data_IF_954453684311
#
_entry.id   IF_954453684311
#
_cell.length_a   1.000
_cell.length_b   1.000
_cell.length_c   1.000
_cell.angle_alpha   90.00
_cell.angle_beta   90.00
_cell.angle_gamma   90.00
#
_symmetry.space_group_name_H-M   'P 1'
#
loop_
_entity.id
_entity.type
_entity.pdbx_description
1 polymer ?
#
# COMPACT_ATOMS: atom_id res chain seq x y z
N UNK A 1 -31.44 12.39 48.77
CA UNK A 1 -31.33 11.14 47.57
C UNK A 1 -31.86 11.93 46.03
N UNK A 2 -31.95 13.02 46.02
CA UNK A 2 -31.84 14.28 44.93
C UNK A 2 -30.68 14.15 44.28
N UNK A 3 -29.35 14.46 45.18
CA UNK A 3 -27.71 14.96 44.71
C UNK A 3 -27.03 13.78 44.39
N UNK A 4 -27.56 13.03 44.90
CA UNK A 4 -26.50 11.60 44.43
C UNK A 4 -27.46 10.96 42.84
N UNK A 5 -28.09 11.48 42.40
CA UNK A 5 -28.76 11.01 41.23
C UNK A 5 -28.45 12.04 40.50
N UNK A 6 -28.33 13.34 41.00
CA UNK A 6 -27.96 14.43 39.81
C UNK A 6 -26.85 13.83 39.73
N UNK A 7 -25.81 13.91 40.66
CA UNK A 7 -24.18 13.26 40.48
C UNK A 7 -24.07 12.15 39.51
N UNK A 8 -24.61 11.05 39.72
CA UNK A 8 -24.91 9.96 38.81
C UNK A 8 -24.98 10.50 37.04
N UNK A 9 -26.03 11.01 37.14
CA UNK A 9 -26.30 11.89 36.26
C UNK A 9 -25.78 12.85 35.39
N UNK A 10 -24.66 13.69 35.97
CA UNK A 10 -24.01 14.34 35.13
C UNK A 10 -22.68 13.26 34.78
N UNK A 11 -21.83 12.74 35.77
CA UNK A 11 -20.71 11.57 35.51
C UNK A 11 -21.42 10.51 34.23
N UNK A 12 -22.36 10.13 33.97
CA UNK A 12 -22.98 9.57 32.93
C UNK A 12 -23.03 10.43 31.49
N UNK A 13 -23.31 11.96 31.32
CA UNK A 13 -23.06 12.35 30.07
C UNK A 13 -21.06 12.64 30.09
N UNK A 14 -20.57 12.78 30.97
CA UNK A 14 -18.91 13.24 31.13
C UNK A 14 -18.59 11.96 30.39
N UNK A 15 -18.97 10.69 30.64
CA UNK A 15 -17.92 9.41 30.24
C UNK A 15 -18.91 9.04 28.93
N UNK A 16 -19.94 9.48 28.41
CA UNK A 16 -20.56 9.97 26.97
C UNK A 16 -19.96 10.70 26.31
N UNK A 17 -19.30 12.06 26.12
CA UNK A 17 -18.83 13.10 25.65
C UNK A 17 -17.13 12.02 25.42
N UNK A 18 -16.64 11.60 26.50
CA UNK A 18 -15.03 11.13 26.22
C UNK A 18 -15.31 9.98 25.26
N UNK A 19 -16.73 8.92 25.26
CA UNK A 19 -16.44 7.45 24.45
C UNK A 19 -16.41 8.49 23.43
N UNK A 20 -17.19 9.60 23.15
CA UNK A 20 -17.15 9.99 21.37
C UNK A 20 -16.38 10.49 20.87
N UNK A 21 -15.23 11.49 21.83
CA UNK A 21 -13.81 12.16 21.45
C UNK A 21 -13.10 10.52 20.92
N UNK A 22 -13.15 9.56 22.46
CA UNK A 22 -12.58 8.33 21.57
C UNK A 22 -12.32 7.78 20.15
N UNK A 23 -13.90 7.70 20.26
CA UNK A 23 -14.21 7.14 18.82
C UNK A 23 -13.86 8.36 17.46
N UNK A 24 -13.70 9.16 17.58
CA UNK A 24 -13.25 10.17 16.79
C UNK A 24 -12.17 10.38 16.08
N UNK A 25 -11.48 10.50 17.36
CA UNK A 25 -9.83 10.29 17.77
C UNK A 25 -9.33 8.50 16.41
N UNK A 26 -10.29 7.60 17.14
CA UNK A 26 -10.04 6.22 16.39
C UNK A 26 -10.24 6.14 14.98
N UNK A 27 -11.34 6.80 14.84
CA UNK A 27 -12.00 6.88 13.32
C UNK A 27 -10.70 7.59 12.12
N UNK A 28 -10.02 9.01 12.98
CA UNK A 28 -8.77 9.75 12.19
C UNK A 28 -8.14 8.65 12.42
N UNK A 29 -7.54 7.96 12.93
CA UNK A 29 -6.16 7.15 13.05
C UNK A 29 -6.30 5.99 12.02
N UNK A 30 -8.08 5.54 11.91
CA UNK A 30 -8.17 4.21 10.98
C UNK A 30 -7.71 5.00 9.65
N UNK A 31 -8.33 6.16 9.55
CA UNK A 31 -8.01 6.74 7.88
C UNK A 31 -6.95 6.78 7.66
N UNK A 32 -6.14 7.59 8.51
CA UNK A 32 -4.45 7.69 8.79
C UNK A 32 -3.69 6.74 7.89
N UNK A 33 -4.25 5.06 8.36
CA UNK A 33 -3.34 4.22 8.67
C UNK A 33 -3.72 3.59 6.86
N UNK A 34 -5.32 4.07 6.00
CA UNK A 34 -5.72 3.52 5.15
C UNK A 34 -5.62 4.76 4.40
N UNK A 35 -4.49 5.52 4.19
CA UNK A 35 -4.55 6.60 2.87
C UNK A 35 -5.76 7.93 2.64
N UNK A 36 -6.45 8.05 4.14
CA UNK A 36 -7.20 9.01 4.09
C UNK A 36 -9.02 8.13 3.80
N UNK A 37 -8.87 7.48 4.02
CA UNK A 37 -9.87 6.23 3.38
C UNK A 37 -10.60 5.66 4.51
N UNK A 38 -11.91 6.02 4.89
CA UNK A 38 -12.48 5.18 6.15
C UNK A 38 -12.37 3.39 6.02
N UNK A 39 -12.05 2.97 6.69
CA UNK A 39 -12.47 1.04 6.07
C UNK A 39 -13.93 0.80 6.23
N UNK A 40 -14.82 1.48 7.49
CA UNK A 40 -15.79 1.34 7.38
C UNK A 40 -16.71 1.88 6.81
N UNK A 41 -18.41 1.39 7.07
CA UNK A 41 -19.39 1.80 6.32
C UNK A 41 -19.25 2.26 4.75
N UNK A 42 -18.58 1.34 4.35
CA UNK A 42 -18.27 1.66 2.43
C UNK A 42 -17.82 3.23 2.73
N UNK A 43 -16.70 3.31 3.44
CA UNK A 43 -15.94 4.95 3.23
C UNK A 43 -17.18 6.30 3.66
N UNK A 44 -18.20 5.94 4.63
CA UNK A 44 -19.18 7.05 4.93
C UNK A 44 -18.71 6.99 6.30
N UNK A 45 -18.23 8.23 6.95
CA UNK A 45 -18.26 9.00 8.79
C UNK A 45 -19.63 9.57 8.59
N UNK A 46 -20.55 9.60 9.55
CA UNK A 46 -21.77 10.03 9.46
C UNK A 46 -21.63 10.10 10.93
N UNK A 47 -22.41 11.36 11.50
CA UNK A 47 -22.85 11.27 12.95
C UNK A 47 -23.86 9.99 13.60
N UNK A 48 -24.10 9.02 12.73
CA UNK A 48 -24.73 7.84 12.99
C UNK A 48 -23.74 7.00 13.01
N UNK A 49 -22.96 7.04 12.34
CA UNK A 49 -21.77 5.97 12.89
C UNK A 49 -20.94 6.61 14.02
N UNK A 50 -20.48 7.78 13.54
CA UNK A 50 -20.20 8.19 15.69
C UNK A 50 -20.92 7.61 16.25
N UNK A 51 -22.10 7.48 16.76
CA UNK A 51 -23.38 7.35 17.74
C UNK A 51 -22.86 5.73 17.73
N UNK A 52 -22.97 4.87 16.73
CA UNK A 52 -23.29 3.41 16.62
C UNK A 52 -21.76 2.93 17.41
N UNK A 53 -20.99 3.57 16.86
CA UNK A 53 -19.49 3.17 17.55
C UNK A 53 -19.11 3.56 19.01
N UNK A 54 -19.87 4.70 18.96
CA UNK A 54 -19.50 5.67 20.54
C UNK A 54 -20.65 4.50 21.35
N UNK A 55 -21.24 3.10 20.50
CA UNK A 55 -22.28 3.05 21.77
C UNK A 55 -23.49 3.36 22.36
N UNK A 56 -23.63 4.84 21.68
CA UNK A 56 -25.35 5.86 22.07
C UNK A 56 -26.40 5.50 20.73
N UNK A 57 -27.46 5.77 21.06
CA UNK A 57 -28.55 6.42 20.28
C UNK A 57 -27.99 7.43 19.26
N UNK A 58 -28.13 7.22 18.15
CA UNK A 58 -27.93 9.30 17.46
C UNK A 58 -28.58 10.13 17.67
N UNK A 59 -30.05 10.17 18.45
CA UNK A 59 -31.09 10.41 19.19
C UNK A 59 -30.43 11.84 20.09
N UNK A 60 -29.35 10.69 20.56
CA UNK A 60 -28.57 11.62 22.03
C UNK A 60 -28.11 13.22 22.02
N UNK A 61 -27.52 13.00 20.18
CA UNK A 61 -26.67 13.99 20.32
C UNK A 61 -28.02 15.56 20.22
N UNK A 62 -29.37 15.53 19.91
CA UNK A 62 -29.86 16.30 20.14
C UNK A 62 -30.84 16.63 20.87
N UNK A 63 -30.36 15.79 22.19
CA UNK A 63 -30.83 15.91 23.44
C UNK A 63 -30.33 17.37 24.08
N UNK A 64 -31.01 18.43 24.63
CA UNK A 64 -29.95 19.69 25.16
C UNK A 64 -29.44 19.27 25.48
N UNK A 65 -29.03 18.50 26.69
CA UNK A 65 -27.96 18.18 27.48
C UNK A 65 -26.54 17.75 26.53
N UNK A 66 -26.81 17.35 25.36
CA UNK A 66 -25.52 16.49 24.60
C UNK A 66 -25.52 17.72 23.56
N UNK A 67 -26.27 18.96 23.50
CA UNK A 67 -26.02 19.70 22.04
C UNK A 67 -24.92 20.64 21.55
N UNK A 68 -24.42 20.28 22.75
CA UNK A 68 -22.57 21.02 22.22
C UNK A 68 -21.48 19.91 21.88
N UNK A 69 -21.97 18.79 22.55
CA UNK A 69 -21.25 17.45 21.72
C UNK A 69 -21.80 17.36 20.37
N UNK A 70 -22.95 17.28 20.32
CA UNK A 70 -23.58 17.08 18.77
C UNK A 70 -22.85 17.94 17.68
N UNK A 71 -22.54 19.41 17.90
CA UNK A 71 -22.07 21.01 17.82
C UNK A 71 -20.85 20.30 17.09
N UNK A 72 -20.22 20.21 18.26
CA UNK A 72 -18.48 19.25 18.03
C UNK A 72 -18.48 18.29 17.14
N UNK A 73 -19.39 17.17 17.03
CA UNK A 73 -19.33 16.01 16.42
C UNK A 73 -19.68 16.23 14.76
N UNK A 74 -20.50 17.39 14.13
CA UNK A 74 -20.98 18.39 13.11
C UNK A 74 -19.76 18.74 12.82
N UNK A 75 -18.99 19.86 13.68
CA UNK A 75 -18.04 20.49 12.92
C UNK A 75 -16.93 19.54 12.54
N UNK A 76 -16.36 18.13 13.40
CA UNK A 76 -15.54 17.57 12.70
C UNK A 76 -15.60 16.91 11.38
N UNK A 77 -17.07 16.65 11.66
CA UNK A 77 -17.95 15.66 10.07
C UNK A 77 -17.04 17.04 9.09
N UNK A 78 -17.97 18.02 9.34
CA UNK A 78 -17.41 19.36 7.83
C UNK A 78 -15.77 19.16 7.83
N UNK A 79 -14.73 19.40 8.75
CA UNK A 79 -13.64 19.26 8.91
C UNK A 79 -13.20 17.98 7.86
N UNK A 80 -13.59 17.14 8.31
CA UNK A 80 -13.22 15.45 7.50
C UNK A 80 -13.61 15.95 5.90
N UNK A 81 -14.74 16.33 5.56
CA UNK A 81 -14.91 16.62 4.43
C UNK A 81 -14.27 17.43 3.06
N UNK A 82 -13.67 18.61 4.04
CA UNK A 82 -12.26 19.47 3.32
C UNK A 82 -11.02 18.25 3.19
N UNK A 83 -10.47 17.68 4.27
CA UNK A 83 -9.42 17.19 4.02
C UNK A 83 -8.90 15.74 3.91
N UNK A 84 -10.35 15.12 3.78
CA UNK A 84 -10.13 13.29 3.69
C UNK A 84 -11.10 13.08 2.24
N UNK A 85 -10.37 11.43 1.80
CA UNK A 85 -11.89 10.97 1.31
C UNK A 85 -12.36 10.23 1.70
N UNK A 86 -13.88 11.18 2.17
CA UNK A 86 -14.97 10.57 2.81
C UNK A 86 -16.12 10.67 1.46
N UNK A 87 -16.77 9.54 2.02
CA UNK A 87 -18.19 9.51 0.75
C UNK A 87 -18.06 8.30 0.12
N UNK A 88 -19.06 7.38 -0.19
CA UNK A 88 -18.87 6.08 -0.97
C UNK A 88 -18.63 6.38 -2.38
N UNK A 89 -19.16 7.88 -3.00
CA UNK A 89 -19.01 8.02 -4.40
C UNK A 89 -17.15 8.26 -4.84
N UNK A 90 -17.07 9.12 -3.39
CA UNK A 90 -15.33 9.69 -3.63
C UNK A 90 -14.24 8.29 -3.28
N UNK A 91 -14.64 7.30 -2.58
CA UNK A 91 -14.03 6.63 -1.85
C UNK A 91 -14.11 5.76 -3.10
N UNK A 92 -15.27 4.99 -3.56
CA UNK A 92 -15.20 4.06 -5.30
C UNK A 92 -14.33 4.28 -5.91
N UNK A 93 -14.12 5.86 -6.29
CA UNK A 93 -13.55 6.26 -7.39
C UNK A 93 -11.88 6.31 -6.86
N UNK A 94 -11.43 6.53 -6.01
CA UNK A 94 -10.00 6.25 -5.69
C UNK A 94 -9.88 4.87 -5.54
N UNK A 95 -10.72 3.89 -5.04
CA UNK A 95 -10.27 2.72 -4.55
C UNK A 95 -10.50 2.16 -6.04
N UNK A 96 -11.19 2.11 -6.87
CA UNK A 96 -10.97 1.96 -8.43
C UNK A 96 -9.75 2.49 -8.94
N UNK A 97 -9.13 3.60 -8.97
CA UNK A 97 -8.26 4.21 -9.59
C UNK A 97 -6.91 3.57 -8.79
N UNK A 98 -6.75 3.37 -7.62
CA UNK A 98 -5.77 2.59 -6.87
C UNK A 98 -5.75 1.02 -7.86
N UNK A 99 -6.78 0.57 -7.70
CA UNK A 99 -7.02 -1.04 -8.38
C UNK A 99 -6.42 -0.87 -9.73
N UNK A 100 -6.61 0.13 -10.46
CA UNK A 100 -5.93 0.39 -11.90
C UNK A 100 -4.61 0.11 -11.79
N UNK A 101 -4.30 1.14 -10.95
CA UNK A 101 -3.04 1.47 -10.88
C UNK A 101 -2.16 0.23 -10.20
N UNK A 102 -2.32 -0.55 -9.54
CA UNK A 102 -1.97 -1.70 -8.95
C UNK A 102 -1.35 -2.85 -10.00
N UNK A 103 -2.68 -2.77 -11.03
CA UNK A 103 -3.07 -3.42 -12.03
C UNK A 103 -1.63 -3.41 -13.46
N UNK A 104 -1.84 -1.98 -13.85
CA UNK A 104 -0.97 -1.74 -14.52
C UNK A 104 1.10 -2.02 -13.83
N UNK A 105 0.99 -2.07 -12.90
CA UNK A 105 2.01 -2.13 -11.80
C UNK A 105 2.28 -3.23 -11.66
N UNK A 106 1.95 -4.34 -11.89
CA UNK A 106 1.50 -5.96 -11.65
C UNK A 106 2.21 -6.16 -13.27
N UNK A 107 1.07 -5.82 -14.43
CA UNK A 107 1.56 -5.58 -15.52
C UNK A 107 2.93 -5.53 -16.35
N UNK A 108 3.49 -4.53 -16.02
CA UNK A 108 4.20 -3.76 -16.58
C UNK A 108 5.55 -4.58 -15.60
N UNK A 109 5.53 -5.20 -14.55
CA UNK A 109 6.72 -5.83 -14.09
C UNK A 109 6.42 -7.51 -14.57
N UNK A 110 5.14 -7.73 -14.64
CA UNK A 110 5.60 -9.28 -15.41
C UNK A 110 6.01 -9.16 -16.73
N UNK A 111 6.02 -8.34 -17.06
CA UNK A 111 6.31 -7.79 -18.79
C UNK A 111 8.00 -7.80 -18.38
N UNK A 112 8.37 -7.11 -17.53
CA UNK A 112 10.22 -7.05 -17.27
C UNK A 112 10.48 -8.12 -16.81
N UNK A 113 10.11 -8.87 -16.14
CA UNK A 113 10.54 -10.20 -15.93
C UNK A 113 10.48 -10.98 -16.66
N UNK A 114 9.34 -11.42 -18.04
CA UNK A 114 9.57 -11.90 -19.08
C UNK A 114 11.07 -11.69 -20.02
N UNK A 115 11.02 -10.04 -20.12
CA UNK A 115 11.94 -9.89 -20.83
C UNK A 115 13.05 -10.22 -20.59
N UNK A 116 13.62 -10.23 -19.02
CA UNK A 116 14.67 -10.37 -18.34
C UNK A 116 15.14 -12.12 -18.32
N UNK A 117 14.04 -12.77 -18.58
CA UNK A 117 13.85 -14.57 -18.38
C UNK A 117 14.99 -14.36 -19.98
N UNK A 118 14.37 -13.84 -20.70
CA UNK A 118 14.55 -14.00 -22.24
C UNK A 118 15.85 -13.60 -22.64
N UNK A 119 16.29 -12.58 -21.80
CA UNK A 119 17.87 -11.96 -22.16
C UNK A 119 18.77 -12.89 -21.22
N UNK A 120 18.18 -13.56 -20.06
CA UNK A 120 19.07 -14.17 -19.44
C UNK A 120 19.42 -15.57 -20.38
N UNK A 121 18.24 -16.14 -21.17
CA UNK A 121 18.64 -17.51 -22.24
C UNK A 121 19.51 -17.33 -22.83
N UNK A 122 19.21 -16.17 -23.78
CA UNK A 122 20.25 -15.47 -24.89
C UNK A 122 21.71 -15.05 -24.30
N UNK A 123 21.65 -15.08 -23.54
CA UNK A 123 23.10 -14.78 -22.91
C UNK A 123 23.57 -16.20 -22.46
N UNK A 124 22.93 -17.12 -21.60
CA UNK A 124 23.55 -18.79 -21.49
C UNK A 124 23.74 -19.01 -22.67
N UNK A 125 22.55 -18.99 -23.28
CA UNK A 125 23.57 -19.60 -25.28
C UNK A 125 24.89 -19.23 -25.38
N UNK A 126 24.87 -17.53 -25.49
CA UNK A 126 25.99 -17.35 -25.99
C UNK A 126 27.26 -17.49 -25.56
N UNK A 127 27.50 -17.71 -23.96
CA UNK A 127 28.01 -18.15 -23.21
C UNK A 127 28.57 -19.57 -23.58
N UNK A 128 27.69 -20.46 -23.59
CA UNK A 128 27.80 -21.59 -23.65
C UNK A 128 28.70 -22.06 -25.37
N UNK A 129 28.21 -21.43 -26.42
CA UNK A 129 28.58 -21.49 -27.81
C UNK A 129 30.20 -20.70 -27.57
N UNK A 130 30.62 -19.38 -27.00
CA UNK A 130 32.04 -18.62 -26.60
C UNK A 130 32.63 -20.04 -25.75
N UNK A 131 32.34 -20.99 -24.71
CA UNK A 131 33.06 -21.78 -24.09
C UNK A 131 33.73 -22.81 -25.16
N UNK A 132 32.60 -23.29 -26.18
CA UNK A 132 33.01 -24.07 -27.01
C UNK A 132 33.92 -24.18 -28.14
N UNK A 133 33.86 -22.63 -28.58
CA UNK A 133 34.78 -21.82 -29.05
C UNK A 133 36.10 -21.81 -28.88
N UNK A 134 35.65 -21.38 -27.32
CA UNK A 134 37.41 -21.26 -26.70
C UNK A 134 37.99 -22.87 -26.17
N UNK A 135 37.35 -23.56 -26.13
CA UNK A 135 37.67 -24.99 -25.82
C UNK A 135 38.32 -25.15 -27.46
N UNK A 136 37.88 -25.27 -28.60
CA UNK A 136 37.98 -25.76 -29.95
C UNK A 136 39.29 -24.55 -30.23
N UNK A 137 39.31 -23.53 -29.66
CA UNK A 137 40.53 -22.90 -30.21
C UNK A 137 42.00 -23.52 -29.23
N UNK A 138 41.90 -23.57 -28.15
CA UNK A 138 42.43 -23.43 -27.13
C UNK A 138 43.56 -25.00 -27.99
N UNK A 139 42.75 -25.94 -27.90
CA UNK A 139 43.01 -27.22 -28.99
C UNK A 139 43.59 -27.01 -29.81
N UNK A 140 43.44 -26.70 -30.96
CA UNK A 140 44.41 -25.83 -32.39
C UNK A 140 45.36 -25.22 -31.67
N UNK A 141 45.31 -24.10 -30.75
CA UNK A 141 46.61 -23.75 -30.29
C UNK A 141 47.68 -24.59 -29.88
N UNK A 142 46.66 -25.64 -29.09
CA UNK A 142 48.15 -26.96 -28.33
C UNK A 142 48.26 -27.88 -29.84
N UNK A 143 47.66 -28.11 -30.70
CA UNK A 143 48.43 -28.96 -31.93
C UNK A 143 49.21 -28.04 -32.53
N UNK A 144 49.30 -26.58 -32.75
CA UNK A 144 49.85 -25.91 -33.40
C UNK A 144 51.12 -25.67 -32.81
N UNK A 145 50.96 -25.74 -31.45
CA UNK A 145 52.25 -25.83 -30.42
C UNK A 145 53.38 -27.25 -30.73
N UNK A 146 52.23 -28.20 -30.63
CA UNK A 146 53.24 -29.54 -31.00
C UNK A 146 53.73 -29.60 -31.71
N UNK A 147 53.30 -29.12 -33.06
CA UNK A 147 54.11 -29.32 -34.47
C UNK A 147 55.33 -28.62 -34.63
N UNK A 148 56.34 -29.08 -34.08
CA UNK A 148 57.80 -28.91 -34.16
C UNK A 148 58.07 -28.35 -35.31
N UNK A 149 58.55 -27.00 -35.46
CA UNK A 149 58.93 -25.75 -36.38
C UNK A 149 60.21 -27.03 -36.35
N UNK A 150 60.03 -27.34 -38.24
CA UNK A 150 61.70 -27.77 -39.00
C UNK A 150 62.08 -26.61 -39.28
N UNK A 151 63.81 -26.28 -38.67
CA UNK A 151 64.35 -25.47 -39.21
C UNK A 151 64.64 -25.49 -40.41
N UNK A 152 64.80 -24.68 -41.29
CA UNK A 152 64.73 -24.65 -42.85
C UNK A 152 66.44 -24.75 -42.97
N UNK A 153 66.79 -25.84 -43.44
CA UNK A 153 68.60 -25.87 -44.13
C UNK A 153 68.81 -24.70 -44.54
N UNK A 154 69.51 -23.94 -44.44
CA UNK A 154 70.18 -22.99 -44.82
C UNK A 154 71.20 -23.89 -45.84
N UNK A 155 70.84 -23.89 -46.94
CA UNK A 155 71.98 -24.33 -48.23
C UNK A 155 73.20 -23.24 -48.12
N UNK A 156 74.36 -23.91 -47.41
CA UNK A 156 75.75 -23.14 -47.60
C UNK A 156 75.73 -23.34 -48.64
N UNK A 157 76.50 -22.15 -49.87
CA UNK A 157 77.19 -22.15 -50.89
C UNK A 157 78.59 -22.77 -51.02
#
# INVERSE_FOLDING_TARGET
MRTAALARFDIQAEQTHDRVRVVMKSIQKEMAGNEGIYPYNKGKVSMAEVARRAKIHPITFHKPRYRDLGMEVKAWLEALKHGAIVGRGRVRKELGTRIREWKQLYEDLLEAHRVSETDLAHANAQLEEALRENEELRRRVADFTRQKVVPLRTTKE
#
